data_IF_975418421020
#
_entry.id   IF_975418421020
#
_cell.length_a   1.000
_cell.length_b   1.000
_cell.length_c   1.000
_cell.angle_alpha   90.00
_cell.angle_beta   90.00
_cell.angle_gamma   90.00
#
_symmetry.space_group_name_H-M   'P 1'
#
loop_
_entity.id
_entity.type
_entity.pdbx_description
1 polymer ?
#
# COMPACT_ATOMS: atom_id res chain seq x y z
N UNK A 1 -8.76 25.42 -10.38
CA UNK A 1 -9.58 24.38 -11.32
C UNK A 1 -10.97 24.56 -11.39
N UNK A 2 -10.87 24.93 -12.47
CA UNK A 2 -12.68 25.92 -13.00
C UNK A 2 -13.50 24.84 -13.33
N UNK A 3 -13.00 23.78 -13.38
CA UNK A 3 -13.83 22.31 -13.78
C UNK A 3 -14.29 21.85 -12.18
N UNK A 4 -13.29 21.80 -11.00
CA UNK A 4 -13.68 21.46 -10.20
C UNK A 4 -14.59 22.42 -9.26
N UNK A 5 -14.88 23.50 -9.63
CA UNK A 5 -15.46 24.66 -8.78
C UNK A 5 -16.52 24.14 -8.96
N UNK A 6 -16.58 24.14 -10.54
CA UNK A 6 -18.18 24.54 -11.10
C UNK A 6 -19.28 23.06 -11.15
N UNK A 7 -18.12 22.14 -10.32
CA UNK A 7 -18.93 20.69 -10.06
C UNK A 7 -19.72 20.37 -9.20
N UNK A 8 -21.09 20.18 -9.57
CA UNK A 8 -22.26 20.08 -9.02
C UNK A 8 -22.75 18.76 -7.95
N UNK A 9 -22.46 18.39 -7.30
CA UNK A 9 -22.53 17.15 -5.88
C UNK A 9 -23.56 16.50 -6.41
N UNK A 10 -23.65 15.13 -6.47
CA UNK A 10 -24.89 14.31 -6.77
C UNK A 10 -26.06 14.02 -5.49
N UNK A 11 -25.62 14.34 -4.28
CA UNK A 11 -26.02 14.13 -2.98
C UNK A 11 -25.53 14.89 -1.92
N UNK A 12 -25.67 14.77 -0.77
CA UNK A 12 -25.45 15.14 0.61
C UNK A 12 -24.11 14.16 1.06
N UNK A 13 -23.31 13.32 0.75
CA UNK A 13 -22.61 12.47 1.23
C UNK A 13 -21.36 12.36 -0.30
N UNK A 14 -22.01 12.84 -1.38
CA UNK A 14 -20.74 13.18 -2.27
C UNK A 14 -19.42 13.76 -2.19
N UNK A 15 -18.40 12.81 -2.38
CA UNK A 15 -17.08 13.31 -2.17
C UNK A 15 -16.36 13.91 -3.14
N UNK A 16 -17.04 13.70 -4.53
CA UNK A 16 -15.96 14.12 -5.85
C UNK A 16 -14.87 15.29 -5.76
N UNK A 17 -15.20 16.42 -4.87
CA UNK A 17 -14.61 17.46 -4.78
C UNK A 17 -13.59 17.30 -3.82
N UNK A 18 -13.96 16.79 -2.91
CA UNK A 18 -12.75 16.45 -1.11
C UNK A 18 -11.67 15.18 -2.33
N UNK A 19 -11.79 14.50 -3.02
CA UNK A 19 -11.37 13.27 -3.57
C UNK A 19 -10.13 13.70 -4.56
N UNK A 20 -11.06 14.64 -5.55
CA UNK A 20 -10.06 15.19 -6.42
C UNK A 20 -9.19 16.25 -6.08
N UNK A 21 -9.47 16.92 -5.31
CA UNK A 21 -9.11 18.27 -4.11
C UNK A 21 -7.83 17.52 -3.37
N UNK A 22 -7.76 16.43 -2.69
CA UNK A 22 -7.17 15.62 -2.10
C UNK A 22 -5.57 14.96 -3.13
N UNK A 23 -5.98 14.51 -4.26
CA UNK A 23 -5.45 14.20 -5.23
C UNK A 23 -4.45 15.32 -5.64
N UNK A 24 -5.30 16.57 -6.04
CA UNK A 24 -4.43 17.39 -7.34
C UNK A 24 -3.06 18.07 -5.74
N UNK A 25 -3.90 18.20 -4.59
CA UNK A 25 -2.76 18.96 -3.73
C UNK A 25 -1.59 18.20 -2.94
N UNK A 26 -1.45 16.92 -3.05
CA UNK A 26 -0.63 15.79 -2.45
C UNK A 26 0.22 15.23 -3.40
N UNK A 27 -0.33 14.69 -4.95
CA UNK A 27 0.42 14.01 -5.82
C UNK A 27 1.41 14.54 -5.92
N UNK A 28 2.80 13.88 -6.58
CA UNK A 28 3.70 14.26 -7.20
C UNK A 28 3.77 15.40 -8.59
N UNK A 29 4.43 16.22 -8.70
CA UNK A 29 4.13 17.08 -9.79
C UNK A 29 3.75 16.44 -11.25
N UNK A 30 4.86 15.33 -11.59
CA UNK A 30 4.36 14.27 -12.74
C UNK A 30 3.04 13.34 -12.50
N UNK A 31 2.31 12.90 -11.41
CA UNK A 31 1.29 12.55 -11.12
C UNK A 31 -0.09 13.28 -11.14
N UNK A 32 0.32 14.64 -10.66
CA UNK A 32 -0.59 15.83 -11.00
C UNK A 32 -0.75 16.12 -12.25
N UNK A 33 0.31 16.58 -12.97
CA UNK A 33 -0.05 16.72 -14.13
C UNK A 33 -0.80 16.16 -15.22
N UNK A 34 -0.74 14.32 -14.81
CA UNK A 34 -1.48 12.98 -15.32
C UNK A 34 -2.99 13.22 -15.29
N UNK A 35 -3.10 13.56 -13.70
CA UNK A 35 -4.50 13.67 -13.56
C UNK A 35 -5.28 15.01 -14.10
N UNK A 36 -4.60 16.09 -13.67
CA UNK A 36 -4.91 17.06 -14.32
C UNK A 36 -5.28 17.52 -15.89
N UNK A 37 -4.50 16.64 -16.67
CA UNK A 37 -4.88 16.48 -18.04
C UNK A 37 -6.42 15.61 -18.26
N UNK A 38 -6.32 14.46 -17.43
CA UNK A 38 -7.39 13.34 -17.64
C UNK A 38 -8.63 14.47 -17.52
N UNK A 39 -8.66 15.13 -15.93
CA UNK A 39 -9.92 15.80 -15.88
C UNK A 39 -10.13 16.93 -16.78
N UNK A 40 -9.07 17.57 -17.33
CA UNK A 40 -9.77 18.44 -18.66
C UNK A 40 -10.11 17.56 -19.54
N UNK A 41 -9.96 16.36 -20.04
CA UNK A 41 -10.70 16.08 -21.41
C UNK A 41 -11.78 15.33 -20.69
N UNK A 42 -13.03 15.34 -19.51
CA UNK A 42 -13.94 14.99 -18.92
C UNK A 42 -15.11 16.31 -19.04
N UNK A 43 -16.32 15.84 -19.80
CA UNK A 43 -16.79 16.98 -20.57
C UNK A 43 -18.23 17.01 -19.11
N UNK A 44 -18.86 15.99 -18.36
CA UNK A 44 -19.72 16.09 -17.83
C UNK A 44 -19.31 16.23 -16.34
N UNK A 45 -20.72 16.37 -15.48
CA UNK A 45 -20.77 16.14 -14.06
C UNK A 45 -20.67 14.53 -13.21
N UNK A 46 -21.26 13.49 -14.56
CA UNK A 46 -20.96 12.32 -14.20
C UNK A 46 -19.45 11.95 -14.44
N UNK A 47 -18.95 12.06 -15.86
CA UNK A 47 -17.65 11.48 -15.63
C UNK A 47 -16.95 12.19 -14.61
N UNK A 48 -16.95 13.22 -13.78
CA UNK A 48 -16.02 13.96 -13.15
C UNK A 48 -15.90 12.50 -11.98
N UNK A 49 -17.69 12.66 -11.63
CA UNK A 49 -18.13 11.81 -10.65
C UNK A 49 -17.68 10.62 -10.51
N UNK A 50 -17.36 9.74 -11.68
CA UNK A 50 -17.18 8.62 -11.85
C UNK A 50 -15.57 8.41 -11.97
N UNK A 51 -14.52 9.31 -12.59
CA UNK A 51 -13.37 9.37 -12.40
C UNK A 51 -13.06 9.32 -10.97
N UNK A 52 -13.49 10.02 -9.88
CA UNK A 52 -13.02 10.28 -8.31
C UNK A 52 -13.58 9.07 -7.77
N UNK A 53 -14.52 8.38 -8.08
CA UNK A 53 -14.79 7.20 -7.70
C UNK A 53 -13.68 5.78 -8.54
N UNK A 54 -13.30 6.28 -9.33
CA UNK A 54 -12.22 5.36 -10.27
C UNK A 54 -11.06 5.60 -9.27
N UNK A 55 -11.01 6.46 -9.04
CA UNK A 55 -9.03 6.83 -7.89
C UNK A 55 -9.52 6.28 -6.31
N UNK A 56 -10.27 6.20 -5.87
CA UNK A 56 -10.57 5.59 -4.72
C UNK A 56 -10.72 4.05 -5.14
N UNK A 57 -11.58 3.60 -5.96
CA UNK A 57 -11.36 2.09 -5.94
C UNK A 57 -10.93 1.30 -6.53
N UNK A 58 -9.83 2.47 -8.09
CA UNK A 58 -8.87 1.67 -8.32
C UNK A 58 -6.79 2.08 -7.82
N UNK A 59 -7.09 2.68 -6.66
CA UNK A 59 -5.96 2.79 -5.99
C UNK A 59 -6.03 2.59 -4.57
N UNK A 60 -6.88 3.81 -4.25
CA UNK A 60 -6.82 4.10 -2.76
C UNK A 60 -7.27 2.57 -1.74
N UNK A 61 -8.26 2.07 -2.07
CA UNK A 61 -9.53 0.77 -1.31
C UNK A 61 -8.64 -0.47 -1.92
N UNK A 62 -7.92 -0.71 -3.02
CA UNK A 62 -7.21 -1.67 -2.90
C UNK A 62 -5.79 -1.80 -1.98
N UNK A 63 -5.23 -0.28 -2.20
CA UNK A 63 -3.93 -0.45 -1.35
C UNK A 63 -3.96 -0.67 -0.05
N UNK A 64 -5.02 -0.23 0.60
CA UNK A 64 -5.55 -0.24 1.99
C UNK A 64 -5.61 -1.69 2.05
N UNK A 65 -6.73 -2.60 1.21
CA UNK A 65 -6.91 -3.93 1.51
C UNK A 65 -6.11 -5.14 1.48
N UNK A 66 -4.78 -4.50 0.38
CA UNK A 66 -4.14 -5.70 0.06
C UNK A 66 -2.96 -5.81 1.29
N UNK A 67 -3.35 -6.69 2.05
CA UNK A 67 -2.01 -7.07 3.41
C UNK A 67 -0.80 -7.38 2.27
N UNK A 68 0.00 -6.54 3.52
CA UNK A 68 1.25 -6.18 3.14
C UNK A 68 2.27 -7.30 3.27
N UNK A 69 1.78 -8.44 4.14
CA UNK A 69 2.57 -9.74 4.12
C UNK A 69 1.23 -10.69 4.70
N UNK A 70 1.05 -12.51 3.88
CA UNK A 70 0.76 -12.90 4.79
C UNK A 70 1.37 -13.25 5.82
N UNK A 71 0.69 -13.82 7.09
CA UNK A 71 0.75 -13.66 8.20
C UNK A 71 1.53 -15.14 8.42
N UNK A 72 2.93 -15.42 8.63
CA UNK A 72 3.35 -16.53 8.52
C UNK A 72 3.76 -16.77 9.93
N UNK A 73 2.99 -17.09 10.61
CA UNK A 73 3.39 -17.33 12.04
C UNK A 73 3.63 -18.58 12.10
N UNK A 74 5.49 -18.86 12.76
CA UNK A 74 5.93 -20.30 13.03
C UNK A 74 4.72 -20.61 14.12
N UNK A 75 4.43 -21.68 14.09
CA UNK A 75 3.83 -22.81 15.54
C UNK A 75 5.65 -22.86 16.62
N UNK A 76 5.54 -21.95 17.85
CA UNK A 76 6.89 -22.50 18.08
C UNK A 76 7.03 -24.00 18.42
N UNK A 77 8.57 -24.21 17.72
CA UNK A 77 8.73 -25.65 17.86
C UNK A 77 8.73 -26.29 16.49
N UNK A 78 8.73 -25.59 14.90
CA UNK A 78 9.02 -25.83 13.99
C UNK A 78 10.16 -25.05 13.03
N UNK A 79 10.72 -24.33 13.57
CA UNK A 79 11.86 -23.59 12.84
C UNK A 79 12.76 -24.19 12.10
N UNK A 80 13.40 -24.97 12.48
CA UNK A 80 14.25 -26.04 12.37
C UNK A 80 13.83 -26.79 10.76
N UNK A 81 12.36 -26.66 10.58
CA UNK A 81 12.26 -28.04 9.94
C UNK A 81 11.15 -27.06 8.63
N UNK A 82 11.28 -25.55 8.76
CA UNK A 82 10.79 -24.72 8.09
C UNK A 82 11.97 -24.42 7.57
N UNK A 83 12.67 -23.88 7.78
CA UNK A 83 14.12 -24.00 7.00
C UNK A 83 14.91 -24.91 6.22
N UNK A 84 14.92 -25.74 6.47
CA UNK A 84 15.46 -27.21 5.59
C UNK A 84 14.52 -26.86 4.48
N UNK A 85 12.87 -27.23 4.42
CA UNK A 85 12.02 -26.85 3.27
C UNK A 85 12.56 -25.70 2.55
N UNK A 86 12.39 -24.96 3.00
CA UNK A 86 12.34 -23.38 2.94
C UNK A 86 13.65 -23.50 1.53
N UNK A 87 14.61 -23.63 2.18
CA UNK A 87 16.07 -23.70 1.61
C UNK A 87 16.39 -24.29 0.51
N UNK A 88 15.83 -24.89 -0.12
CA UNK A 88 15.64 -26.34 -1.35
C UNK A 88 14.34 -26.07 -2.05
N UNK A 89 13.38 -24.58 -1.87
CA UNK A 89 12.29 -24.54 -2.78
C UNK A 89 12.43 -23.23 -2.93
N UNK A 90 12.20 -22.72 -4.50
CA UNK A 90 11.90 -21.50 -5.21
C UNK A 90 10.48 -21.15 -4.44
N UNK A 91 9.93 -21.60 -3.44
CA UNK A 91 8.45 -21.28 -3.36
C UNK A 91 8.06 -19.75 -2.43
N UNK A 92 7.17 -19.42 -2.65
CA UNK A 92 6.89 -17.81 -2.32
C UNK A 92 7.55 -17.95 -0.60
N UNK A 93 6.70 -18.91 0.02
CA UNK A 93 7.32 -18.89 1.65
C UNK A 93 8.53 -18.80 1.74
N UNK A 94 9.31 -19.74 1.26
CA UNK A 94 10.83 -19.18 1.28
C UNK A 94 11.26 -17.74 0.98
N UNK A 95 11.10 -17.13 -0.27
CA UNK A 95 11.57 -16.18 -0.72
C UNK A 95 11.13 -14.89 0.83
N UNK A 96 10.27 -15.26 1.69
CA UNK A 96 9.38 -14.17 2.43
C UNK A 96 10.06 -14.88 3.81
N UNK A 97 10.39 -15.56 3.97
CA UNK A 97 11.48 -16.31 5.25
C UNK A 97 12.90 -15.43 5.23
N UNK A 98 13.42 -15.72 3.66
CA UNK A 98 14.44 -15.10 3.89
C UNK A 98 14.57 -13.84 3.52
N UNK A 99 13.50 -12.79 3.32
CA UNK A 99 13.76 -11.49 3.44
C UNK A 99 13.46 -10.81 4.51
N UNK A 100 12.28 -11.55 5.55
CA UNK A 100 12.34 -11.49 7.39
C UNK A 100 13.55 -11.85 7.98
N UNK A 101 14.44 -12.67 7.62
CA UNK A 101 15.92 -12.68 7.94
C UNK A 101 16.72 -11.29 7.53
N UNK A 102 16.61 -11.16 6.42
CA UNK A 102 17.43 -10.42 5.18
C UNK A 102 17.27 -8.85 6.29
N UNK A 103 16.05 -8.13 6.22
CA UNK A 103 15.51 -7.41 7.22
C UNK A 103 15.77 -6.98 8.53
N UNK A 104 15.44 -8.46 9.56
CA UNK A 104 15.98 -8.39 10.64
C UNK A 104 17.03 -8.17 11.06
N UNK A 105 18.14 -8.60 10.21
CA UNK A 105 19.97 -9.17 10.30
C UNK A 105 20.00 -7.05 9.81
N UNK A 106 19.30 -6.54 8.90
CA UNK A 106 19.88 -5.06 8.34
C UNK A 106 19.03 -4.08 10.09
N UNK A 107 18.32 -4.45 10.37
CA UNK A 107 17.32 -3.77 11.77
C UNK A 107 18.16 -3.52 12.54
N UNK A 108 19.17 -4.60 12.71
CA UNK A 108 20.00 -4.49 14.07
C UNK A 108 19.49 -5.63 15.32
N UNK A 109 18.37 -6.59 14.40
CA UNK A 109 17.76 -7.06 15.28
C UNK A 109 16.47 -6.52 16.02
N UNK A 110 15.50 -5.38 15.30
CA UNK A 110 15.04 -4.43 16.28
C UNK A 110 13.92 -3.95 15.18
N UNK A 111 13.09 -3.62 16.02
CA UNK A 111 11.75 -2.61 15.29
C UNK A 111 12.58 -1.60 14.87
N UNK A 112 12.13 -0.98 13.88
CA UNK A 112 12.69 0.05 13.35
C UNK A 112 11.99 1.45 13.66
N UNK A 113 10.77 1.47 14.37
CA UNK A 113 9.83 2.34 14.97
C UNK A 113 10.13 2.07 16.35
N UNK A 114 9.95 0.97 17.30
CA UNK A 114 10.20 1.32 19.15
C UNK A 114 11.05 0.99 19.24
N UNK A 115 12.59 0.72 18.64
CA UNK A 115 13.86 0.13 19.10
C UNK A 115 13.83 -0.89 19.76
N UNK A 116 13.06 -1.90 19.81
CA UNK A 116 12.77 -2.62 20.72
C UNK A 116 13.39 -4.25 20.04
N UNK A 117 13.93 -4.96 20.65
CA UNK A 117 14.85 -6.06 19.78
C UNK A 117 13.69 -7.65 19.83
N UNK A 118 13.64 -8.26 18.81
CA UNK A 118 12.84 -9.21 18.11
C UNK A 118 13.13 -10.13 19.12
N UNK A 119 11.85 -10.71 19.75
CA UNK A 119 11.73 -11.57 21.00
C UNK A 119 12.68 -12.80 20.61
N UNK A 120 12.09 -13.66 19.57
CA UNK A 120 13.02 -14.88 19.18
C UNK A 120 14.49 -14.81 18.97
N UNK A 121 14.89 -13.44 18.78
CA UNK A 121 16.55 -12.92 18.69
C UNK A 121 17.07 -12.63 19.38
N UNK A 122 16.93 -12.43 20.85
CA UNK A 122 16.98 -12.60 22.08
C UNK A 122 17.60 -13.39 23.33
N UNK A 123 18.67 -13.16 24.23
CA UNK A 123 17.97 -14.48 25.35
C UNK A 123 17.70 -14.16 26.00
N UNK A 124 16.89 -15.44 26.34
CA UNK A 124 15.54 -14.82 27.13
C UNK A 124 15.51 -14.93 28.70
N UNK A 125 16.72 -15.48 28.95
CA UNK A 125 17.50 -14.83 30.67
C UNK A 125 17.69 -13.58 30.54
N UNK A 126 17.80 -12.78 29.71
CA UNK A 126 18.02 -10.79 29.94
C UNK A 126 17.27 -10.49 29.78
N UNK A 127 16.71 -9.82 31.49
CA UNK A 127 15.22 -9.12 31.65
C UNK A 127 15.91 -7.86 31.16
N UNK A 128 16.88 -7.84 30.82
CA UNK A 128 17.44 -6.05 30.84
C UNK A 128 16.95 -5.00 29.67
N UNK A 129 16.76 -6.38 28.44
CA UNK A 129 16.28 -5.73 27.37
C UNK A 129 14.75 -5.88 26.87
N UNK A 130 14.22 -4.71 26.04
CA UNK A 130 12.87 -4.36 26.38
C UNK A 130 12.92 -5.07 24.44
N UNK A 131 11.94 -6.13 24.70
CA UNK A 131 11.57 -6.93 23.42
C UNK A 131 10.35 -6.26 22.99
N UNK A 132 9.99 -6.88 21.73
CA UNK A 132 8.44 -7.10 20.63
C UNK A 132 8.71 -8.51 19.85
N UNK A 133 7.27 -9.13 19.69
CA UNK A 133 7.47 -9.34 18.33
C UNK A 133 7.75 -9.15 16.94
N UNK A 134 8.74 -9.27 16.35
CA UNK A 134 8.34 -8.58 14.93
C UNK A 134 8.01 -9.79 13.91
N UNK A 135 7.69 -8.44 12.94
CA UNK A 135 6.81 -9.09 11.30
C UNK A 135 7.95 -8.37 10.04
N UNK A 136 8.34 -9.04 8.96
CA UNK A 136 8.81 -8.05 7.80
C UNK A 136 7.85 -7.55 7.08
N UNK A 137 7.94 -6.35 7.04
CA UNK A 137 6.97 -5.59 6.96
C UNK A 137 6.95 -4.52 5.20
N UNK A 138 6.49 -4.55 4.10
CA UNK A 138 6.53 -4.51 3.01
C UNK A 138 5.76 -2.97 2.83
N UNK A 139 6.38 -1.97 2.17
CA UNK A 139 5.82 -0.72 1.69
C UNK A 139 4.95 -0.79 0.77
N UNK A 140 5.52 -1.56 -0.31
CA UNK A 140 4.19 -1.64 -1.29
C UNK A 140 4.23 -2.93 -1.14
N UNK A 141 2.52 -3.12 -1.09
CA UNK A 141 1.99 -4.69 -1.01
C UNK A 141 2.77 -5.63 -1.12
N UNK A 142 3.20 -6.81 -0.45
CA UNK A 142 3.53 -8.21 -1.37
C UNK A 142 2.26 -8.79 -1.97
N UNK A 143 1.03 -8.39 -1.89
CA UNK A 143 -0.14 -9.37 -2.60
C UNK A 143 -0.68 -8.04 -4.38
N UNK A 144 0.68 -7.23 -4.17
CA UNK A 144 0.68 -7.30 -5.76
C UNK A 144 1.33 -7.97 -6.34
N UNK A 145 2.41 -8.50 -6.08
CA UNK A 145 3.36 -9.66 -7.21
C UNK A 145 2.93 -11.24 -7.07
N UNK A 146 1.67 -11.52 -6.47
CA UNK A 146 0.95 -12.92 -6.38
C UNK A 146 -0.26 -12.70 -6.64
N UNK A 147 -0.67 -13.79 -7.06
CA UNK A 147 -2.15 -13.93 -7.79
C UNK A 147 -2.27 -15.68 -7.81
N UNK A 148 -3.53 -16.05 -7.58
CA UNK A 148 -4.33 -17.32 -7.70
C UNK A 148 -4.56 -17.69 -9.12
N UNK A 149 -5.28 -16.70 -9.89
CA UNK A 149 -6.04 -16.50 -10.73
C UNK A 149 -5.51 -15.37 -11.96
N UNK A 150 -6.01 -15.81 -13.38
CA UNK A 150 -6.07 -14.85 -14.45
C UNK A 150 -7.19 -13.06 -14.09
N UNK A 151 -8.05 -13.37 -13.16
CA UNK A 151 -8.90 -12.26 -12.96
C UNK A 151 -8.20 -11.51 -11.71
N UNK A 152 -7.43 -12.39 -10.53
CA UNK A 152 -6.87 -11.49 -9.75
C UNK A 152 -5.32 -10.91 -10.00
N UNK A 153 -4.60 -11.71 -11.50
CA UNK A 153 -3.99 -11.34 -11.73
C UNK A 153 -3.96 -9.54 -12.47
N UNK A 154 -5.12 -9.85 -13.48
CA UNK A 154 -5.34 -8.87 -13.80
C UNK A 154 -5.98 -6.89 -13.10
N UNK A 155 -6.34 -7.51 -11.87
CA UNK A 155 -7.20 -6.58 -10.93
C UNK A 155 -5.62 -6.10 -10.02
N UNK A 156 -4.46 -6.85 -10.22
CA UNK A 156 -3.43 -6.38 -9.93
C UNK A 156 -2.30 -5.57 -10.55
N UNK A 157 -2.46 -5.55 -12.17
CA UNK A 157 -2.70 -5.22 -13.34
C UNK A 157 -2.96 -3.80 -13.32
N UNK A 158 -4.15 -3.53 -13.38
CA UNK A 158 -4.93 -2.27 -13.05
C UNK A 158 -4.34 -1.38 -11.85
N UNK A 159 -4.44 -2.27 -10.67
CA UNK A 159 -3.76 -1.25 -9.47
C UNK A 159 -2.26 -0.94 -9.44
N UNK A 160 -1.37 -1.54 -10.02
CA UNK A 160 0.32 -1.37 -10.51
C UNK A 160 -0.26 -0.33 -11.47
N UNK A 161 -0.68 -0.09 -12.86
CA UNK A 161 -1.23 0.76 -13.68
C UNK A 161 -1.35 2.28 -12.84
N UNK A 162 -2.31 1.88 -11.95
CA UNK A 162 -2.73 3.55 -11.32
C UNK A 162 -1.86 4.35 -10.51
N UNK A 163 -0.83 3.09 -9.87
CA UNK A 163 0.46 3.76 -9.32
C UNK A 163 1.02 3.96 -10.09
N UNK A 164 1.85 3.71 -10.97
CA UNK A 164 2.69 4.12 -11.95
C UNK A 164 2.24 5.02 -12.71
N UNK A 165 0.86 5.55 -13.06
CA UNK A 165 0.19 6.64 -13.47
C UNK A 165 0.38 7.93 -12.84
N UNK A 166 0.32 7.38 -11.40
CA UNK A 166 -0.11 8.58 -10.62
C UNK A 166 1.76 9.24 -9.84
N UNK A 167 2.59 7.86 -9.63
CA UNK A 167 3.61 7.87 -9.07
C UNK A 167 4.69 7.65 -10.13
N UNK A 168 4.74 7.95 -11.26
CA UNK A 168 5.88 7.66 -12.22
C UNK A 168 7.06 7.38 -11.73
N UNK A 169 7.65 8.06 -10.69
CA UNK A 169 8.92 8.04 -10.21
C UNK A 169 9.04 6.46 -9.62
N UNK A 170 8.21 5.97 -9.64
CA UNK A 170 8.17 4.29 -8.95
C UNK A 170 9.38 3.71 -10.45
N UNK A 171 8.95 3.25 -11.37
CA UNK A 171 9.70 3.24 -12.14
C UNK A 171 11.20 4.07 -12.88
N UNK A 172 10.99 5.19 -12.96
CA UNK A 172 11.52 6.25 -13.55
C UNK A 172 13.14 6.31 -12.51
N UNK A 173 12.89 6.38 -11.54
CA UNK A 173 13.98 6.79 -10.52
C UNK A 173 13.94 6.50 -9.74
N UNK A 174 13.25 5.44 -8.84
CA UNK A 174 13.54 4.72 -7.61
C UNK A 174 13.59 3.18 -8.32
N UNK A 175 13.40 2.76 -9.80
CA UNK A 175 13.38 1.39 -10.95
C UNK A 175 12.90 0.10 -10.18
N UNK A 176 11.78 0.73 -9.39
CA UNK A 176 10.86 -0.14 -8.70
C UNK A 176 10.04 -1.34 -9.51
N UNK A 177 10.11 -2.44 -9.49
CA UNK A 177 9.13 -3.63 -10.57
C UNK A 177 8.27 -4.18 -9.88
N UNK A 178 7.92 -5.49 -10.56
CA UNK A 178 6.54 -6.52 -9.74
C UNK A 178 8.27 -7.56 -8.94
N UNK A 179 9.01 -7.35 -9.88
CA UNK A 179 10.24 -8.54 -9.40
C UNK A 179 11.31 -7.74 -7.95
N UNK A 180 11.04 -6.94 -7.90
CA UNK A 180 11.68 -5.79 -6.88
C UNK A 180 10.89 -6.10 -5.67
N UNK A 181 9.11 -6.56 -5.26
CA UNK A 181 8.77 -6.86 -4.43
C UNK A 181 8.94 -7.01 -3.04
N UNK A 182 10.21 -8.32 -3.30
CA UNK A 182 10.36 -9.02 -2.42
C UNK A 182 11.99 -8.36 -1.87
N UNK A 183 12.55 -7.36 -2.41
CA UNK A 183 14.01 -6.76 -1.96
C UNK A 183 13.79 -5.74 -0.69
N UNK A 184 15.01 -6.09 0.18
CA UNK A 184 15.11 -5.04 1.23
C UNK A 184 14.75 -3.73 1.16
N UNK A 185 14.51 -3.09 0.03
CA UNK A 185 14.54 -1.71 -0.65
C UNK A 185 13.10 -1.10 -0.02
N UNK A 186 12.11 -2.87 -0.14
CA UNK A 186 10.64 -2.48 -0.14
C UNK A 186 10.15 -3.19 1.17
N UNK A 187 10.94 -3.40 2.24
CA UNK A 187 9.95 -4.08 3.33
C UNK A 187 11.57 -3.68 4.50
N UNK A 188 10.98 -3.89 6.02
CA UNK A 188 11.80 -3.32 6.87
C UNK A 188 10.73 -4.40 8.67
N UNK A 189 11.67 -4.13 9.35
CA UNK A 189 11.52 -5.10 10.87
C UNK A 189 10.38 -4.05 11.34
N UNK A 190 9.46 -4.47 11.67
CA UNK A 190 8.27 -3.79 12.56
C UNK A 190 7.41 -5.04 13.80
N UNK A 191 7.58 -3.96 14.24
CA UNK A 191 6.79 -4.72 15.65
C UNK A 191 5.09 -5.68 15.44
N UNK A 192 4.83 -6.44 15.18
CA UNK A 192 3.89 -7.09 15.27
C UNK A 192 2.27 -5.94 15.31
N UNK A 193 2.37 -4.97 16.18
CA UNK A 193 1.55 -4.68 16.45
C UNK A 193 1.31 -3.31 16.20
N UNK A 194 2.43 -2.65 15.38
CA UNK A 194 2.03 -1.76 14.45
C UNK A 194 2.11 -1.83 13.18
N UNK A 195 2.51 -3.28 12.49
CA UNK A 195 2.37 -3.58 11.02
C UNK A 195 0.58 -3.40 10.42
N UNK A 196 -0.59 -3.92 11.02
CA UNK A 196 -2.03 -3.80 11.01
C UNK A 196 -2.12 -1.80 10.31
N UNK A 197 -1.52 -1.12 11.11
CA UNK A 197 -1.97 0.59 11.21
C UNK A 197 -0.87 0.33 9.86
N UNK A 198 0.13 0.60 9.55
CA UNK A 198 0.94 0.29 8.91
C UNK A 198 0.62 0.46 7.25
N UNK A 199 0.15 -0.96 7.25
CA UNK A 199 -0.52 -1.13 6.43
C UNK A 199 -1.68 -0.87 5.86
N UNK A 200 -2.22 -0.12 6.82
CA UNK A 200 -3.98 0.71 6.88
C UNK A 200 -3.37 1.92 5.78
N UNK A 201 -2.16 2.43 6.29
CA UNK A 201 -1.90 3.98 5.93
C UNK A 201 -2.49 4.74 7.46
N UNK A 202 -2.29 3.98 8.78
CA UNK A 202 -3.08 4.75 9.93
C UNK A 202 -1.89 5.81 10.57
N UNK A 203 -0.61 5.07 10.13
CA UNK A 203 0.59 6.25 9.97
C UNK A 203 1.94 6.24 9.14
N UNK A 204 2.36 7.25 8.68
CA UNK A 204 3.75 7.18 7.76
C UNK A 204 4.64 7.76 7.85
N UNK A 205 5.97 7.97 7.22
CA UNK A 205 6.98 7.90 7.30
C UNK A 205 7.48 9.02 6.38
N UNK A 206 7.47 10.48 7.03
CA UNK A 206 7.31 11.63 6.44
C UNK A 206 9.30 11.87 6.18
N UNK A 207 9.58 12.24 5.15
CA UNK A 207 10.67 12.68 4.75
C UNK A 207 11.16 13.63 6.02
N UNK A 208 12.40 14.06 6.31
CA UNK A 208 13.04 14.58 6.89
C UNK A 208 13.90 15.68 5.99
N UNK A 209 15.02 16.70 6.33
CA UNK A 209 16.31 17.08 5.44
C UNK A 209 17.26 16.13 6.11
N UNK A 210 17.51 15.09 6.97
CA UNK A 210 18.56 14.49 7.47
C UNK A 210 18.07 13.24 6.71
N UNK A 211 18.91 12.47 5.96
CA UNK A 211 19.04 11.42 5.45
C UNK A 211 18.52 10.20 6.14
N UNK A 212 17.62 9.30 5.62
CA UNK A 212 16.86 8.24 6.01
C UNK A 212 16.64 8.31 7.38
N UNK A 213 16.48 9.55 7.81
CA UNK A 213 15.61 9.69 9.38
C UNK A 213 14.23 10.50 9.11
N UNK A 214 13.05 10.26 9.54
CA UNK A 214 11.84 10.45 9.72
C UNK A 214 10.78 10.66 10.50
N UNK A 215 9.93 11.62 10.40
CA UNK A 215 9.07 11.96 11.53
C UNK A 215 7.75 10.92 11.03
N UNK A 216 7.03 10.59 12.06
CA UNK A 216 5.81 9.65 12.19
C UNK A 216 4.68 10.47 12.23
N UNK A 217 4.15 10.55 10.98
CA UNK A 217 2.87 11.13 10.97
C UNK A 217 1.71 10.73 11.17
N UNK A 218 0.76 10.31 12.42
CA UNK A 218 -0.01 10.58 13.07
C UNK A 218 -1.50 10.32 13.05
N UNK A 219 -1.92 9.71 12.00
CA UNK A 219 -3.26 9.77 11.76
C UNK A 219 -4.43 9.08 12.44
N UNK A 220 -4.23 8.53 13.07
CA UNK A 220 -5.23 7.27 14.14
C UNK A 220 -4.30 7.77 15.75
N UNK A 221 -3.99 8.96 16.52
CA UNK A 221 -3.97 9.17 17.58
C UNK A 221 -4.08 8.61 19.10
N UNK A 222 -5.56 8.14 18.86
CA UNK A 222 -5.92 7.34 19.98
C UNK A 222 -5.97 6.22 20.01
N UNK A 223 -5.39 5.37 18.54
CA UNK A 223 -4.91 4.02 18.87
C UNK A 223 -3.49 4.09 18.67
N UNK A 224 -2.93 5.07 18.14
CA UNK A 224 -1.69 4.70 17.88
C UNK A 224 -0.53 5.88 19.16
N UNK A 225 -0.89 6.12 20.34
CA UNK A 225 -0.51 7.25 21.36
C UNK A 225 1.22 7.17 21.41
N UNK A 226 1.63 5.99 21.51
CA UNK A 226 2.76 5.75 21.82
C UNK A 226 4.20 5.57 20.39
N UNK A 227 3.56 6.12 19.21
CA UNK A 227 4.53 6.28 18.20
C UNK A 227 5.60 7.48 18.79
N UNK A 228 7.01 7.14 18.06
CA UNK A 228 7.91 7.96 18.61
C UNK A 228 7.67 9.38 17.23
N UNK A 229 7.85 10.31 18.01
CA UNK A 229 7.93 11.52 16.68
C UNK A 229 8.86 11.25 15.64
N UNK A 230 10.27 10.89 15.81
CA UNK A 230 10.63 10.86 14.56
C UNK A 230 11.47 9.32 15.17
N UNK A 231 12.35 8.63 13.53
CA UNK A 231 13.08 7.89 13.35
C UNK A 231 14.49 7.51 12.59
N UNK A 232 15.35 7.34 12.43
CA UNK A 232 16.54 7.08 12.12
C UNK A 232 16.62 5.64 11.55
N UNK A 233 16.58 5.35 10.30
CA UNK A 233 16.96 4.03 10.04
C UNK A 233 18.36 4.32 9.59
N UNK A 234 19.11 3.15 10.47
CA UNK A 234 20.44 2.93 10.57
C UNK A 234 20.82 1.07 9.65
N UNK A 235 21.97 1.65 9.24
CA UNK A 235 22.38 0.19 8.39
C UNK A 235 23.43 -0.83 9.25
N UNK A 236 23.11 -1.52 10.07
CA UNK A 236 23.74 -2.89 10.49
C UNK A 236 24.47 -3.68 9.64
N UNK A 237 23.73 -3.87 8.95
CA UNK A 237 24.75 -5.07 7.69
C UNK A 237 24.57 -4.41 6.03
N UNK A 238 25.74 -3.96 5.59
CA UNK A 238 25.88 -3.54 4.46
C UNK A 238 25.53 -4.23 3.26
N UNK A 239 25.58 -5.06 3.74
CA UNK A 239 24.60 -6.09 2.59
C UNK A 239 23.49 -5.58 1.82
N UNK A 240 22.74 -5.40 3.14
CA UNK A 240 21.31 -5.12 2.60
C UNK A 240 20.97 -3.53 2.87
N UNK A 241 20.09 -3.40 1.61
CA UNK A 241 19.75 -1.74 1.38
C UNK A 241 18.74 -1.53 2.43
N UNK A 242 19.02 -0.41 2.70
CA UNK A 242 17.92 0.74 3.63
C UNK A 242 16.28 0.47 2.96
N UNK A 243 15.02 0.85 3.44
CA UNK A 243 13.92 0.95 2.70
C UNK A 243 14.30 2.31 2.01
N UNK A 244 13.85 2.02 0.67
CA UNK A 244 13.55 3.28 -0.56
C UNK A 244 12.87 4.61 0.60
N UNK A 245 13.71 5.75 0.96
CA UNK A 245 13.01 6.92 0.74
C UNK A 245 12.07 7.42 -0.38
N UNK A 246 12.10 6.74 -1.65
CA UNK A 246 11.35 7.14 -2.73
C UNK A 246 9.91 6.09 -2.35
N UNK A 247 9.83 4.91 -1.84
CA UNK A 247 8.68 4.21 -1.77
C UNK A 247 7.80 4.59 -0.53
N UNK A 248 8.62 5.05 0.50
CA UNK A 248 7.98 5.68 1.89
C UNK A 248 7.62 7.28 1.44
N UNK A 249 7.97 7.72 0.53
CA UNK A 249 7.20 8.86 -0.17
C UNK A 249 6.43 8.72 -0.33
N UNK A 250 6.21 7.97 -0.97
CA UNK A 250 4.96 6.85 -1.82
C UNK A 250 3.89 6.78 -1.58
N UNK A 251 4.06 5.54 0.06
CA UNK A 251 3.45 5.49 1.31
C UNK A 251 2.59 6.69 2.18
N UNK A 252 3.67 7.32 2.40
CA UNK A 252 3.20 8.73 2.54
C UNK A 252 2.36 9.68 2.24
N UNK A 253 2.30 9.70 0.64
CA UNK A 253 1.19 10.45 -0.03
C UNK A 253 0.09 9.94 -0.39
N UNK A 254 -0.05 8.25 -0.44
CA UNK A 254 -1.10 7.82 -0.22
C UNK A 254 -1.64 7.96 0.63
N UNK A 255 -1.06 7.69 2.28
CA UNK A 255 -1.68 8.03 3.43
C UNK A 255 -2.58 9.55 3.35
N UNK A 256 -1.48 10.79 3.04
CA UNK A 256 -2.24 11.95 2.97
C UNK A 256 -3.55 12.14 2.12
N UNK A 257 -3.33 11.50 0.98
CA UNK A 257 -4.63 11.47 -0.19
C UNK A 257 -5.58 10.63 0.78
N UNK A 258 -5.07 9.72 1.47
CA UNK A 258 -6.25 8.93 2.20
C UNK A 258 -6.95 9.34 3.49
N UNK A 259 -6.74 9.97 4.46
CA UNK A 259 -7.22 11.29 5.23
C UNK A 259 -8.08 12.48 4.58
N UNK A 260 -6.79 13.03 3.89
CA UNK A 260 -7.80 14.37 3.17
C UNK A 260 -8.97 14.43 2.54
N UNK A 261 -8.98 12.95 1.63
CA UNK A 261 -10.26 12.79 0.77
C UNK A 261 -11.40 12.20 1.43
N UNK A 262 -11.15 11.76 2.55
CA UNK A 262 -12.36 11.48 3.59
C UNK A 262 -12.74 10.09 3.62
N UNK A 263 -11.91 9.36 2.22
CA UNK A 263 -12.20 7.91 1.77
C UNK A 263 -11.86 7.48 2.78
N UNK A 264 -11.44 7.31 3.75
CA UNK A 264 -10.98 5.97 5.30
C UNK A 264 -11.96 5.58 5.60
N UNK A 265 -13.55 6.12 6.06
CA UNK A 265 -14.27 6.26 6.79
C UNK A 265 -14.98 4.96 6.59
N UNK A 266 -15.71 5.40 5.11
CA UNK A 266 -16.05 4.35 4.18
C UNK A 266 -15.62 3.55 3.48
N UNK A 267 -14.39 3.23 3.35
CA UNK A 267 -13.47 2.03 3.33
C UNK A 267 -13.53 1.08 4.22
N UNK A 268 -13.06 1.27 5.70
CA UNK A 268 -12.82 1.37 6.94
C UNK A 268 -14.80 -0.10 7.22
N UNK A 269 -15.90 1.12 6.63
CA UNK A 269 -17.23 0.79 6.81
C UNK A 269 -17.39 -0.68 6.16
N UNK A 270 -16.71 -0.47 4.82
CA UNK A 270 -16.78 -1.16 3.46
C UNK A 270 -16.34 -2.30 4.07
N UNK A 271 -14.96 -2.76 4.05
CA UNK A 271 -14.05 -3.84 4.46
C UNK A 271 -15.14 -4.24 5.73
N UNK A 272 -15.36 -3.67 7.04
CA UNK A 272 -15.59 -4.46 8.23
C UNK A 272 -17.29 -4.73 7.80
N UNK A 273 -18.02 -4.14 7.31
CA UNK A 273 -19.13 -4.37 6.58
C UNK A 273 -18.86 -6.11 5.50
N UNK A 274 -17.95 -6.16 4.62
CA UNK A 274 -17.62 -6.96 3.76
C UNK A 274 -17.39 -8.09 4.56
N UNK A 275 -16.20 -8.01 6.18
CA UNK A 275 -15.66 -9.23 6.94
C UNK A 275 -16.78 -9.35 7.87
N UNK A 276 -17.77 -8.53 7.92
CA UNK A 276 -19.01 -9.40 8.64
C UNK A 276 -20.26 -10.07 7.98
N UNK A 277 -20.13 -9.77 6.96
CA UNK A 277 -21.06 -10.19 5.60
C UNK A 277 -20.32 -12.07 5.34
N UNK A 278 -21.21 -12.75 5.59
CA UNK A 278 -22.24 -13.23 4.77
C UNK A 278 -23.50 -12.77 5.32
N UNK A 279 -24.09 -11.82 5.57
CA UNK A 279 -25.25 -11.23 6.29
C UNK A 279 -25.25 -9.52 5.65
N UNK A 280 -25.94 -9.24 5.21
CA UNK A 280 -26.28 -7.47 4.79
C UNK A 280 -27.36 -7.07 5.31
N UNK A 281 -26.88 -6.14 6.17
CA UNK A 281 -27.70 -5.04 7.17
C UNK A 281 -29.17 -5.36 6.43
N UNK A 282 -29.76 -5.72 7.47
CA UNK A 282 -31.49 -6.01 7.42
C UNK A 282 -31.74 -4.50 6.90
N UNK A 283 -31.61 -3.37 7.27
CA UNK A 283 -32.08 -2.12 6.81
C UNK A 283 -31.34 -1.60 5.19
N UNK A 284 -30.41 -2.76 4.45
CA UNK A 284 -30.49 -2.19 3.05
C UNK A 284 -28.92 -0.83 3.03
N UNK A 285 -28.45 -0.67 4.55
CA UNK A 285 -27.63 0.01 4.76
C UNK A 285 -26.15 -0.21 4.35
N UNK A 286 -25.85 -1.65 3.74
CA UNK A 286 -24.91 -1.92 2.95
C UNK A 286 -24.78 -1.38 2.03
N UNK A 287 -23.28 -0.89 1.55
CA UNK A 287 -22.94 -0.67 0.48
C UNK A 287 -22.25 -1.45 -0.73
N UNK A 288 -23.22 -2.29 -1.23
CA UNK A 288 -22.79 -3.52 -1.95
C UNK A 288 -21.59 -2.78 -3.01
N UNK A 289 -21.49 -1.69 -3.42
CA UNK A 289 -20.25 -1.16 -4.41
C UNK A 289 -19.49 -0.76 -4.14
N UNK A 290 -19.17 -0.06 -2.50
CA UNK A 290 -17.66 -0.32 -2.17
C UNK A 290 -17.35 -1.66 -1.26
N UNK A 291 -18.19 -2.38 -1.16
CA UNK A 291 -17.66 -3.90 -0.65
C UNK A 291 -17.05 -4.52 -2.04
N UNK A 292 -17.64 -4.55 -2.88
CA UNK A 292 -17.13 -4.92 -4.37
C UNK A 292 -15.89 -4.64 -4.73
N UNK A 293 -15.90 -3.45 -4.33
CA UNK A 293 -14.50 -2.03 -4.75
C UNK A 293 -13.43 -2.89 -3.76
N UNK A 294 -13.98 -3.59 -2.51
CA UNK A 294 -12.70 -4.18 -1.49
C UNK A 294 -11.99 -5.15 -2.01
N UNK A 295 -12.84 -6.31 -3.05
CA UNK A 295 -12.25 -7.14 -3.25
C UNK A 295 -12.20 -7.23 -4.58
N UNK A 296 -11.16 -7.79 -5.48
CA UNK A 296 -10.50 -7.83 -6.70
C UNK A 296 -11.59 -7.62 -8.04
N UNK A 297 -12.92 -7.44 -7.29
CA UNK A 297 -14.09 -7.61 -8.42
C UNK A 297 -14.49 -6.25 -8.88
N UNK A 298 -14.67 -5.41 -7.96
CA UNK A 298 -14.51 -3.84 -7.91
C UNK A 298 -13.51 -3.66 -9.06
N UNK A 299 -12.03 -3.50 -8.23
CA UNK A 299 -11.44 -3.61 -9.44
C UNK A 299 -11.26 -4.00 -10.78
N UNK A 300 -12.28 -5.10 -11.35
CA UNK A 300 -12.39 -5.08 -12.96
C UNK A 300 -13.77 -4.69 -13.08
N UNK A 301 -14.86 -3.81 -12.18
CA UNK A 301 -15.46 -3.12 -12.40
C UNK A 301 -15.81 -1.90 -12.86
N UNK A 302 -14.67 -1.22 -12.60
CA UNK A 302 -13.85 0.26 -12.63
C UNK A 302 -13.78 0.51 -14.29
N UNK A 303 -13.33 -0.48 -15.04
CA UNK A 303 -13.06 -0.26 -16.48
C UNK A 303 -14.62 -0.46 -17.44
N UNK A 304 -15.50 -1.02 -16.72
CA UNK A 304 -16.78 -1.18 -17.37
C UNK A 304 -17.34 0.18 -17.99
N UNK A 305 -16.94 1.38 -17.17
CA UNK A 305 -17.28 3.11 -17.51
C UNK A 305 -16.07 3.72 -18.47
N UNK A 306 -15.16 3.49 -18.73
CA UNK A 306 -13.87 3.61 -19.04
C UNK A 306 -12.89 3.05 -20.30
N UNK A 307 -14.19 3.04 -21.42
CA UNK A 307 -12.94 2.77 -22.86
C UNK A 307 -11.99 3.86 -23.55
N UNK A 308 -11.52 3.08 -23.00
CA UNK A 308 -10.37 3.54 -24.80
C UNK A 308 -8.81 2.82 -24.00
N UNK A 309 -8.25 1.63 -24.99
CA UNK A 309 -7.25 1.03 -24.88
C UNK A 309 -6.31 2.33 -26.08
N UNK A 310 -5.09 2.36 -25.59
CA UNK A 310 -4.01 2.96 -26.58
C UNK A 310 -4.03 1.51 -27.41
N UNK A 311 -4.16 1.56 -28.27
CA UNK A 311 -4.23 0.58 -29.50
C UNK A 311 -2.38 0.37 -29.74
N UNK A 312 -1.93 -1.10 -29.37
CA UNK A 312 -0.96 -1.65 -29.97
C UNK A 312 -1.01 -1.46 -31.33
N UNK A 313 -0.12 -0.47 -31.62
CA UNK A 313 0.64 -0.52 -32.78
C UNK A 313 1.73 -1.58 -33.50
N UNK A 314 1.41 -2.58 -33.72
CA UNK A 314 2.46 -3.30 -34.17
C UNK A 314 3.08 -2.69 -35.65
N UNK A 315 4.23 -2.54 -35.22
CA UNK A 315 5.16 -1.82 -36.21
C UNK A 315 5.16 -2.82 -37.77
N UNK A 316 4.91 -3.14 -38.68
CA UNK A 316 5.53 -4.11 -39.78
C UNK A 316 6.65 -4.10 -40.51
N UNK A 317 7.17 -5.14 -40.27
CA UNK A 317 9.13 -4.99 -40.48
C UNK A 317 8.96 -5.74 -41.79
N UNK A 318 9.40 -4.31 -42.44
CA UNK A 318 9.92 -4.67 -44.18
C UNK A 318 10.47 -5.20 -43.89
N UNK A 319 11.03 -6.67 -44.44
CA UNK A 319 11.67 -7.45 -45.09
C UNK A 319 13.01 -6.70 -46.43
N UNK A 320 13.94 -6.54 -46.03
CA UNK A 320 14.82 -6.42 -47.03
C UNK A 320 16.14 -7.80 -46.95
#
# INVERSE_FOLDING_TARGET
MEKLEQYVPTSSSDRTKRVLRAFIDHLPANGRANLIRHLQSLQSNQEIHDHAESLVNGLLMPMRTLRSTPTISPRAGMEDSIENVAAHSGSSAAREARLKRDCLTRDGLKCVVTDRYDENSMDRSNTNIRTTYTECVHIISFSLATWKDEQEEFAKNVIWTNLTRYFPSIENQIRFTRESINDTCNAMTMSKALHPSFGAFDFAFEATPRRHTYTLKNYKPRLLDDLPESVTFTRHNSHFSLPSPGLLKIHATIARIFHASGAAEPIEKAIRDLGETALLAKDGSSDISAMLAATSLGVLGSRAGNIQQPGLLLNPTTKG
#
